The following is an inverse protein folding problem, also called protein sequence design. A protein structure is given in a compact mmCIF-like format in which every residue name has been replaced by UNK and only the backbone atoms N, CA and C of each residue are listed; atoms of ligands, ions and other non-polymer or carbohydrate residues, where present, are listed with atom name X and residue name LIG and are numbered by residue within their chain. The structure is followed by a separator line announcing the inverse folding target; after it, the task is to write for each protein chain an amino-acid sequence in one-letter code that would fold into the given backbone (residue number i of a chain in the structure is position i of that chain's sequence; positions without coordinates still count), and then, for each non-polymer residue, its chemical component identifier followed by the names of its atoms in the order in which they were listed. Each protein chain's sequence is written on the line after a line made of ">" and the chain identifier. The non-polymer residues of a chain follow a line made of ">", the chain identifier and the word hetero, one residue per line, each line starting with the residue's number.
data_IF_664921559815
#
_entry.id   IF_664921559815
#
_cell.length_a   1.000
_cell.length_b   1.000
_cell.length_c   1.000
_cell.angle_alpha   90.00
_cell.angle_beta   90.00
_cell.angle_gamma   90.00
#
_symmetry.space_group_name_H-M   'P 1'
#
loop_
_entity.id
_entity.type
_entity.pdbx_description
1 polymer ?
#
# COMPACT_ATOMS: atom_id res chain seq x y z
N UNK A 1 6.53 -9.96 18.21
CA UNK A 1 5.94 -10.61 16.60
C UNK A 1 4.77 -9.71 16.29
N UNK A 2 4.37 -9.26 15.16
CA UNK A 2 2.95 -9.05 14.91
C UNK A 2 2.57 -9.99 13.99
N UNK A 3 1.30 -9.60 13.26
CA UNK A 3 0.54 -10.98 12.40
C UNK A 3 0.71 -10.64 11.13
N UNK A 4 0.53 -11.49 10.14
CA UNK A 4 0.05 -11.78 9.12
C UNK A 4 -0.78 -11.12 9.08
N UNK A 5 -1.22 -10.12 7.60
CA UNK A 5 -2.28 -9.36 6.84
C UNK A 5 -2.54 -10.29 5.92
N UNK A 6 -3.73 -11.11 5.71
CA UNK A 6 -4.08 -11.67 4.35
C UNK A 6 -5.54 -11.17 4.35
N UNK A 7 -6.19 -10.04 3.13
CA UNK A 7 -7.70 -10.31 2.83
C UNK A 7 -7.97 -10.64 1.82
N UNK A 8 -9.36 -11.25 1.79
CA UNK A 8 -9.35 -11.78 0.05
C UNK A 8 -11.00 -11.08 -0.30
N UNK A 9 -10.96 -10.63 -0.82
CA UNK A 9 -12.19 -10.07 -1.92
C UNK A 9 -12.70 -10.65 -3.35
N UNK A 10 -13.74 -11.05 -3.61
CA UNK A 10 -14.07 -11.59 -4.93
C UNK A 10 -14.75 -10.15 -5.68
N UNK A 11 -13.83 -10.54 -6.81
CA UNK A 11 -14.82 -8.94 -8.07
C UNK A 11 -15.19 -9.65 -8.77
N UNK A 12 -16.77 -9.86 -8.99
CA UNK A 12 -17.62 -10.27 -9.53
C UNK A 12 -18.03 -8.97 -11.38
N UNK A 13 -18.53 -10.02 -12.17
CA UNK A 13 -18.46 -9.80 -13.58
C UNK A 13 -17.52 -8.74 -13.95
N UNK A 14 -17.41 -7.76 -15.14
CA UNK A 14 -15.91 -6.88 -16.04
C UNK A 14 -16.11 -5.87 -14.84
N UNK A 15 -17.06 -5.21 -14.12
CA UNK A 15 -16.91 -3.74 -13.43
C UNK A 15 -15.34 -4.04 -12.35
N UNK A 16 -14.49 -4.30 -12.61
CA UNK A 16 -13.31 -3.88 -11.31
C UNK A 16 -12.15 -3.11 -11.85
N UNK A 17 -12.50 -2.45 -12.67
CA UNK A 17 -11.48 -1.03 -13.28
C UNK A 17 -11.35 -0.09 -12.01
N UNK A 18 -12.38 0.34 -11.85
CA UNK A 18 -12.45 1.41 -10.05
C UNK A 18 -11.13 0.29 -9.58
N UNK A 19 -10.64 -0.49 -9.21
CA UNK A 19 -9.51 -1.32 -8.65
C UNK A 19 -8.97 -1.77 -9.10
N UNK A 20 -8.59 -1.68 -10.32
CA UNK A 20 -7.19 -1.29 -11.06
C UNK A 20 -6.85 -0.07 -11.41
N UNK A 21 -7.49 1.19 -11.47
CA UNK A 21 -7.40 2.68 -11.44
C UNK A 21 -6.85 2.67 -9.87
N UNK A 22 -7.32 2.06 -9.12
CA UNK A 22 -6.42 2.23 -7.48
C UNK A 22 -4.92 1.72 -7.62
N UNK A 23 -5.25 0.24 -8.01
CA UNK A 23 -3.93 -0.61 -7.87
C UNK A 23 -2.88 0.23 -8.69
N UNK A 24 -3.00 0.63 -9.92
CA UNK A 24 -1.96 1.25 -11.02
C UNK A 24 -1.65 2.63 -11.26
N UNK A 25 -2.02 3.43 -9.66
CA UNK A 25 -2.52 4.67 -9.69
C UNK A 25 -3.11 5.26 -10.76
N UNK A 26 -3.88 5.29 -11.66
CA UNK A 26 -4.57 5.53 -12.99
C UNK A 26 -5.27 6.88 -12.20
N UNK A 27 -5.64 6.88 -10.66
CA UNK A 27 -6.37 7.51 -9.72
C UNK A 27 -5.47 7.15 -8.48
N UNK A 28 -5.02 8.57 -8.25
CA UNK A 28 -4.17 8.70 -6.72
C UNK A 28 -5.53 8.79 -5.76
N UNK A 29 -5.50 8.07 -4.43
CA UNK A 29 -5.96 8.07 -3.66
C UNK A 29 -5.85 9.16 -2.54
N UNK A 30 -6.64 9.62 -1.65
CA UNK A 30 -6.03 10.97 -0.85
C UNK A 30 -5.14 10.34 0.16
N UNK A 31 -5.36 8.88 0.96
CA UNK A 31 -3.84 8.26 1.84
C UNK A 31 -2.96 8.33 0.94
N UNK A 32 -2.78 8.16 -0.05
CA UNK A 32 -1.23 7.76 -0.99
C UNK A 32 -0.55 9.27 -1.15
N UNK A 33 0.92 9.23 -0.34
CA UNK A 33 1.82 10.58 -1.23
C UNK A 33 2.46 10.20 -2.31
N UNK A 34 2.52 10.84 -3.04
CA UNK A 34 2.70 11.09 -4.31
C UNK A 34 3.94 11.07 -4.40
N UNK A 35 4.65 11.54 -3.42
CA UNK A 35 6.44 11.55 -3.79
C UNK A 35 6.89 10.13 -3.72
N UNK A 36 6.20 9.11 -3.15
CA UNK A 36 6.64 8.12 -3.05
C UNK A 36 5.74 6.96 -3.78
N UNK A 37 4.80 7.56 -4.30
CA UNK A 37 4.72 6.77 -5.75
C UNK A 37 5.48 5.85 -6.55
N UNK A 38 6.75 6.43 -7.26
CA UNK A 38 7.75 5.99 -7.53
C UNK A 38 8.48 4.56 -7.39
N UNK A 39 8.14 4.43 -5.85
CA UNK A 39 8.60 3.26 -4.94
C UNK A 39 7.44 2.06 -4.59
N UNK A 40 6.47 2.04 -5.30
CA UNK A 40 5.60 1.13 -5.58
C UNK A 40 6.33 0.11 -7.05
N UNK A 41 6.02 -0.98 -7.36
CA UNK A 41 6.77 -2.17 -7.71
C UNK A 41 5.68 -3.10 -8.67
N UNK A 42 5.78 -3.49 -9.81
CA UNK A 42 5.18 -4.51 -10.14
C UNK A 42 5.48 -5.74 -10.14
N UNK A 43 5.16 -6.93 -9.48
CA UNK A 43 5.62 -8.03 -9.14
C UNK A 43 5.81 -9.14 -10.52
N UNK A 44 4.55 -9.06 -11.25
CA UNK A 44 4.09 -10.09 -12.25
C UNK A 44 4.63 -9.24 -13.17
N UNK A 45 5.21 -9.42 -14.06
CA UNK A 45 5.23 -9.05 -15.71
C UNK A 45 3.96 -9.62 -16.40
N UNK A 46 3.20 -8.78 -17.35
CA UNK A 46 1.85 -8.82 -18.00
C UNK A 46 2.34 -9.61 -19.51
N UNK A 47 1.25 -10.56 -19.95
CA UNK A 47 1.47 -11.18 -21.10
C UNK A 47 2.01 -10.04 -22.14
N UNK A 48 2.39 -10.99 -23.58
CA UNK A 48 2.94 -9.76 -24.82
C UNK A 48 1.10 -8.91 -24.93
N UNK A 49 0.96 -7.93 -25.54
CA UNK A 49 -0.39 -7.28 -25.66
C UNK A 49 -1.19 -7.12 -24.29
N UNK A 50 -0.90 -7.29 -23.49
CA UNK A 50 -1.23 -6.96 -22.23
C UNK A 50 -1.36 -5.58 -21.91
N UNK A 51 -1.48 -4.59 -21.31
CA UNK A 51 -1.76 -3.32 -20.68
C UNK A 51 -1.64 -2.94 -19.36
N UNK A 52 -2.81 -4.04 -19.04
CA UNK A 52 -3.38 -3.58 -17.87
C UNK A 52 -3.57 -4.99 -16.81
N UNK A 53 -3.59 -4.46 -15.27
CA UNK A 53 -4.23 -5.46 -14.70
C UNK A 53 -6.02 -5.80 -15.37
N UNK A 54 -6.86 -4.98 -16.07
CA UNK A 54 -8.31 -5.69 -16.12
C UNK A 54 -7.87 -6.26 -17.78
N UNK A 55 -7.16 -5.73 -18.74
CA UNK A 55 -6.67 -6.79 -19.85
C UNK A 55 -6.43 -8.44 -18.95
N UNK A 56 -5.25 -8.24 -18.25
CA UNK A 56 -4.48 -9.43 -17.51
C UNK A 56 -5.87 -10.17 -17.27
N UNK A 57 -6.78 -10.00 -16.48
CA UNK A 57 -7.71 -10.66 -16.02
C UNK A 57 -8.63 -11.50 -17.19
N UNK A 58 -9.00 -10.78 -18.03
CA UNK A 58 -9.73 -11.15 -19.41
C UNK A 58 -8.53 -11.64 -20.41
N UNK A 59 -7.50 -11.39 -20.50
CA UNK A 59 -6.36 -12.23 -21.16
C UNK A 59 -6.50 -14.00 -20.50
N UNK A 60 -6.48 -13.89 -18.99
CA UNK A 60 -6.29 -14.99 -18.18
C UNK A 60 -7.17 -16.12 -18.74
N UNK A 61 -8.68 -15.41 -18.53
CA UNK A 61 -10.13 -16.01 -18.71
C UNK A 61 -9.88 -16.60 -20.57
N UNK A 62 -9.59 -15.77 -21.41
CA UNK A 62 -9.49 -16.38 -22.44
C UNK A 62 -8.74 -17.43 -22.90
N UNK A 63 -7.53 -17.59 -22.62
CA UNK A 63 -7.05 -18.06 -23.29
C UNK A 63 -6.62 -19.16 -21.95
N UNK A 64 -7.77 -19.54 -21.09
CA UNK A 64 -7.91 -20.60 -20.00
C UNK A 64 -8.75 -22.19 -20.56
N UNK A 65 -9.38 -22.13 -21.66
CA UNK A 65 -10.09 -22.72 -22.46
C UNK A 65 -11.65 -23.34 -21.75
N UNK A 66 -12.19 -22.23 -21.17
CA UNK A 66 -13.69 -21.93 -20.51
C UNK A 66 -13.91 -22.36 -21.61
N UNK A 67 -14.65 -23.47 -22.04
CA UNK A 67 -15.89 -23.74 -22.99
C UNK A 67 -17.47 -23.04 -22.92
N UNK A 68 -17.81 -23.08 -21.12
CA UNK A 68 -19.51 -22.59 -20.83
C UNK A 68 -19.02 -21.10 -20.88
N UNK A 69 -20.13 -20.38 -21.31
CA UNK A 69 -20.88 -19.05 -21.13
C UNK A 69 -20.53 -18.42 -19.69
N UNK A 70 -19.52 -17.21 -19.55
CA UNK A 70 -19.32 -16.96 -18.10
C UNK A 70 -20.27 -15.85 -17.99
N UNK A 71 -21.13 -15.99 -16.75
CA UNK A 71 -22.16 -15.14 -16.78
C UNK A 71 -21.99 -13.83 -15.80
N UNK A 72 -22.05 -12.65 -16.24
CA UNK A 72 -22.32 -11.24 -15.71
C UNK A 72 -21.77 -11.55 -14.28
N UNK A 73 -22.49 -11.99 -13.28
CA UNK A 73 -22.05 -12.25 -11.70
C UNK A 73 -21.48 -12.87 -11.29
N UNK A 74 -20.36 -14.07 -12.40
CA UNK A 74 -19.74 -14.69 -11.98
C UNK A 74 -18.73 -14.01 -11.17
N UNK A 75 -17.87 -14.24 -10.40
CA UNK A 75 -16.39 -14.28 -9.86
C UNK A 75 -15.74 -14.26 -11.06
N UNK A 76 -14.92 -12.93 -11.31
CA UNK A 76 -13.51 -12.85 -12.54
C UNK A 76 -12.30 -12.78 -11.70
N UNK A 77 -12.21 -12.05 -10.75
CA UNK A 77 -11.18 -12.08 -9.89
C UNK A 77 -11.50 -12.13 -8.03
N UNK A 78 -10.13 -12.52 -7.85
CA UNK A 78 -10.27 -12.51 -6.27
C UNK A 78 -8.85 -11.26 -6.23
N UNK A 79 -9.07 -10.20 -5.54
CA UNK A 79 -8.20 -9.38 -4.92
C UNK A 79 -7.98 -9.85 -3.56
N UNK A 80 -6.21 -9.89 -3.42
CA UNK A 80 -5.52 -10.27 -2.24
C UNK A 80 -4.74 -9.07 -1.98
N UNK A 81 -4.97 -8.63 -0.39
CA UNK A 81 -4.15 -7.45 -0.22
C UNK A 81 -3.20 -8.22 0.91
N UNK A 82 -1.67 -8.27 1.08
CA UNK A 82 -0.78 -8.94 1.66
C UNK A 82 -0.25 -7.92 2.34
N UNK A 83 0.42 -8.26 4.33
CA UNK A 83 0.85 -7.35 4.78
C UNK A 83 1.10 -7.53 5.68
N UNK A 84 1.56 -6.73 6.45
CA UNK A 84 1.81 -7.24 8.12
C UNK A 84 0.71 -5.84 8.80
N UNK A 85 1.92 -6.10 10.44
CA UNK A 85 1.40 -4.78 11.03
C UNK A 85 2.67 -3.48 10.54
N UNK A 86 2.39 -2.20 10.46
CA UNK A 86 2.92 -1.36 10.23
C UNK A 86 4.53 -1.19 10.76
N UNK A 87 4.65 -1.95 12.08
CA UNK A 87 6.14 -1.82 12.54
C UNK A 87 6.73 -2.19 11.82
N UNK A 88 5.97 -4.13 11.98
CA UNK A 88 6.73 -4.89 11.41
C UNK A 88 7.12 -4.94 10.01
N UNK A 89 6.47 -4.34 9.14
CA UNK A 89 6.39 -3.50 7.54
C UNK A 89 7.66 -2.65 7.48
N UNK A 90 7.84 -1.75 8.06
CA UNK A 90 8.77 -0.53 8.72
C UNK A 90 10.16 -1.39 8.94
N UNK A 91 9.98 -2.42 9.89
CA UNK A 91 11.14 -3.27 9.86
C UNK A 91 11.55 -3.88 9.51
N UNK A 92 10.78 -4.66 8.10
CA UNK A 92 11.50 -5.55 7.07
C UNK A 92 11.82 -4.74 6.17
N UNK A 93 11.44 -3.35 5.80
CA UNK A 93 12.02 -2.25 5.04
C UNK A 93 13.50 -1.81 5.27
N UNK A 94 13.87 -1.44 6.42
CA UNK A 94 14.56 -1.08 7.38
C UNK A 94 15.78 -2.20 7.31
N UNK A 95 15.26 -3.20 7.51
CA UNK A 95 16.67 -4.67 7.42
C UNK A 95 16.38 -4.46 5.98
N UNK A 96 16.64 -3.95 5.05
CA UNK A 96 16.46 -4.13 3.67
C UNK A 96 16.04 -5.57 2.87
N UNK A 97 14.98 -6.42 3.90
CA UNK A 97 14.88 -7.37 3.76
C UNK A 97 13.06 -7.40 2.65
N UNK A 98 12.98 -6.40 1.89
CA UNK A 98 11.76 -6.33 1.37
C UNK A 98 11.74 -7.31 -0.08
N UNK A 99 12.59 -6.72 -0.52
CA UNK A 99 12.46 -7.69 -1.67
C UNK A 99 12.33 -9.25 -1.67
N UNK A 100 12.74 -9.27 -0.71
CA UNK A 100 13.09 -10.55 0.27
C UNK A 100 11.37 -11.29 0.10
N UNK A 101 11.07 -10.45 1.12
CA UNK A 101 9.51 -10.29 1.34
C UNK A 101 8.44 -10.29 0.43
N UNK A 102 8.81 -9.24 -1.00
CA UNK A 102 7.97 -9.36 -2.30
C UNK A 102 8.30 -10.87 -2.67
N UNK A 103 9.06 -11.65 -3.05
CA UNK A 103 10.03 -13.19 -3.89
C UNK A 103 8.86 -13.94 -3.18
N UNK A 104 9.00 -14.14 -1.64
CA UNK A 104 7.90 -15.16 -0.79
C UNK A 104 6.69 -15.17 -1.06
N UNK A 105 6.46 -13.46 -0.89
CA UNK A 105 4.66 -12.98 -0.94
C UNK A 105 4.19 -13.64 -2.55
N UNK A 106 5.14 -13.47 -3.64
CA UNK A 106 4.65 -14.11 -5.17
C UNK A 106 4.76 -15.51 -5.02
N UNK A 107 6.34 -16.05 -4.46
CA UNK A 107 6.05 -17.44 -4.54
C UNK A 107 4.70 -18.72 -3.36
N UNK A 108 4.44 -18.10 -2.60
CA UNK A 108 3.36 -18.13 -1.81
C UNK A 108 1.85 -17.99 -2.63
N UNK A 109 1.72 -17.60 -3.70
CA UNK A 109 0.21 -16.53 -4.35
C UNK A 109 0.22 -17.95 -5.56
N UNK A 110 1.66 -17.92 -5.72
CA UNK A 110 2.03 -19.01 -7.53
C UNK A 110 1.81 -20.69 -7.04
N UNK A 111 2.02 -21.18 -5.53
CA UNK A 111 2.19 -22.42 -5.32
C UNK A 111 0.32 -22.22 -4.75
N UNK A 112 0.02 -21.51 -3.99
CA UNK A 112 -1.51 -21.61 -3.65
C UNK A 112 -2.61 -22.04 -4.85
N UNK A 113 -2.16 -20.71 -5.77
CA UNK A 113 -3.22 -20.46 -6.58
C UNK A 113 -2.97 -21.02 -8.14
N UNK A 114 -2.02 -20.82 -8.27
CA UNK A 114 -1.25 -21.35 -9.61
C UNK A 114 -0.52 -20.50 -9.94
N UNK A 115 0.48 -20.24 -10.83
CA UNK A 115 1.08 -19.65 -11.60
C UNK A 115 0.58 -18.21 -12.50
N UNK A 116 -0.05 -19.05 -13.32
CA UNK A 116 -1.05 -18.76 -14.60
C UNK A 116 -1.96 -18.01 -13.90
N UNK A 117 -2.08 -18.59 -12.72
CA UNK A 117 -3.75 -17.84 -12.20
C UNK A 117 -3.55 -16.33 -11.10
N UNK A 118 -2.06 -16.05 -11.36
CA UNK A 118 -1.70 -14.74 -10.46
C UNK A 118 -1.41 -13.79 -11.56
N UNK A 119 -2.34 -13.46 -11.71
CA UNK A 119 -2.18 -12.23 -12.88
C UNK A 119 -1.88 -10.77 -12.89
N UNK A 120 -1.83 -10.54 -11.63
CA UNK A 120 -1.01 -9.50 -11.43
C UNK A 120 -0.70 -8.65 -9.65
N UNK A 121 0.34 -8.30 -9.21
CA UNK A 121 0.79 -8.97 -7.86
C UNK A 121 1.89 -6.88 -8.04
N UNK A 122 1.15 -5.91 -6.88
CA UNK A 122 1.55 -4.58 -7.47
C UNK A 122 2.27 -4.60 -5.82
N UNK A 123 3.12 -3.76 -5.18
CA UNK A 123 3.71 -3.85 -4.02
C UNK A 123 3.72 -1.95 -4.25
N UNK A 124 2.88 -1.91 -2.48
CA UNK A 124 2.47 -0.30 -2.31
C UNK A 124 3.79 0.29 -1.57
N UNK A 125 4.67 1.09 -1.83
CA UNK A 125 4.97 1.58 -0.98
C UNK A 125 4.57 3.30 -0.74
N UNK A 126 3.81 3.92 -1.22
CA UNK A 126 3.00 5.61 -0.89
C UNK A 126 2.07 5.31 0.10
N UNK A 127 1.78 4.03 0.48
CA UNK A 127 0.29 5.00 2.10
C UNK A 127 1.36 4.34 3.37
N UNK A 128 0.51 4.48 4.07
CA UNK A 128 0.52 4.35 5.63
C UNK A 128 1.36 3.01 5.80
N UNK A 129 1.03 2.13 4.97
CA UNK A 129 1.60 0.12 5.44
C UNK A 129 1.90 -0.03 3.94
N UNK A 130 3.23 -0.54 3.94
CA UNK A 130 3.62 -1.01 2.89
C UNK A 130 2.54 -2.37 2.25
N UNK A 131 2.63 -3.00 1.42
CA UNK A 131 1.49 -3.90 0.90
C UNK A 131 1.31 -4.35 -0.32
N UNK A 132 1.10 -5.42 -0.59
CA UNK A 132 0.81 -6.27 -1.99
C UNK A 132 -0.61 -6.39 -2.46
N UNK A 133 -1.33 -5.58 -3.51
CA UNK A 133 -2.61 -6.39 -4.28
C UNK A 133 -1.83 -6.85 -5.01
N UNK A 134 -2.58 -8.24 -4.85
CA UNK A 134 -2.27 -9.37 -5.73
C UNK A 134 -4.11 -9.74 -6.20
N UNK A 135 -3.73 -9.97 -7.43
CA UNK A 135 -5.42 -10.77 -8.58
C UNK A 135 -5.09 -11.89 -8.52
N UNK A 136 -5.80 -13.16 -8.49
CA UNK A 136 -5.81 -14.33 -8.87
C UNK A 136 -6.99 -14.36 -9.72
N UNK A 137 -6.98 -14.83 -10.80
CA UNK A 137 -8.27 -15.74 -11.74
C UNK A 137 -8.17 -16.80 -11.16
N UNK A 138 -9.96 -17.05 -10.43
CA UNK A 138 -10.12 -18.73 -9.84
C UNK A 138 -10.39 -19.78 -10.44
N UNK A 139 -9.56 -19.92 -11.82
CA UNK A 139 -9.80 -21.04 -12.71
C UNK A 139 -9.26 -22.59 -12.09
N UNK A 140 -10.09 -23.55 -12.30
CA UNK A 140 -9.62 -24.74 -11.53
C UNK A 140 -10.47 -26.06 -12.36
N UNK A 141 -9.69 -27.33 -12.63
CA UNK A 141 -9.70 -28.29 -13.36
C UNK A 141 -10.24 -29.64 -12.68
N UNK A 142 -11.16 -29.89 -12.74
CA UNK A 142 -12.10 -31.03 -12.21
C UNK A 142 -13.06 -31.02 -11.95
N UNK A 143 -13.67 -31.85 -11.26
CA UNK A 143 -14.88 -32.49 -11.25
C UNK A 143 -15.74 -31.27 -10.43
N UNK A 144 -16.99 -30.59 -10.19
CA UNK A 144 -17.40 -29.91 -9.43
C UNK A 144 -17.73 -30.17 -7.89
N UNK A 145 -17.30 -29.68 -6.79
CA UNK A 145 -17.60 -29.96 -5.72
C UNK A 145 -18.80 -29.95 -4.73
N UNK A 146 -20.01 -29.24 -5.97
CA UNK A 146 -21.46 -29.49 -5.52
C UNK A 146 -21.78 -30.76 -5.90
N UNK A 147 -21.13 -31.36 -7.39
CA UNK A 147 -21.99 -32.88 -8.23
C UNK A 147 -21.35 -33.89 -7.23
N UNK A 148 -20.18 -33.75 -6.56
CA UNK A 148 -19.78 -34.84 -5.42
C UNK A 148 -20.77 -35.22 -4.45
N UNK A 149 -21.18 -33.97 -3.81
CA UNK A 149 -22.14 -33.96 -2.61
C UNK A 149 -23.45 -34.67 -3.51
N UNK A 150 -24.49 -33.88 -4.26
CA UNK A 150 -25.63 -35.00 -4.64
C UNK A 150 -25.35 -36.25 -5.29
N UNK A 151 -23.60 -36.78 -5.61
CA UNK A 151 -23.81 -38.66 -5.82
C UNK A 151 -23.58 -39.20 -4.55
N UNK A 152 -23.09 -38.44 -3.48
CA UNK A 152 -23.26 -39.34 -2.35
C UNK A 152 -24.49 -39.55 -2.01
N UNK A 153 -25.87 -38.27 -2.01
CA UNK A 153 -26.84 -38.15 -1.74
C UNK A 153 -27.99 -38.76 -2.75
N UNK A 154 -27.32 -39.73 -3.20
CA UNK A 154 -28.25 -40.85 -4.08
C UNK A 154 -29.07 -40.04 -5.27
N UNK A 155 -29.13 -38.80 -5.47
CA UNK A 155 -30.05 -38.75 -6.73
C UNK A 155 -28.99 -38.76 -7.98
N UNK A 156 -30.07 -39.01 -8.95
CA UNK A 156 -29.74 -39.26 -10.09
C UNK A 156 -28.75 -38.52 -10.78
N UNK A 157 -27.64 -38.18 -11.03
CA UNK A 157 -26.79 -37.27 -11.87
C UNK A 157 -26.18 -37.59 -13.11
N UNK A 158 -26.80 -36.50 -14.19
CA UNK A 158 -26.63 -36.59 -15.33
C UNK A 158 -24.89 -36.41 -15.74
N UNK A 159 -24.28 -37.32 -16.38
CA UNK A 159 -22.43 -37.53 -16.42
C UNK A 159 -21.60 -36.40 -17.03
N UNK A 160 -21.57 -35.82 -16.21
CA UNK A 160 -20.53 -34.54 -16.79
C UNK A 160 -18.99 -34.50 -17.33
N UNK A 161 -18.53 -34.33 -18.17
CA UNK A 161 -17.40 -34.70 -18.61
C UNK A 161 -16.52 -34.02 -18.03
N UNK A 162 -15.69 -35.23 -17.48
CA UNK A 162 -14.65 -34.99 -16.27
C UNK A 162 -13.58 -34.16 -16.48
N UNK A 163 -12.93 -33.17 -15.76
CA UNK A 163 -11.83 -32.53 -16.15
C UNK A 163 -12.36 -31.11 -17.21
N UNK A 164 -13.18 -30.33 -16.83
CA UNK A 164 -13.65 -29.59 -17.84
C UNK A 164 -12.89 -28.30 -17.06
N UNK A 165 -12.29 -27.30 -17.56
CA UNK A 165 -12.05 -26.09 -16.92
C UNK A 165 -12.77 -24.72 -16.50
N UNK A 166 -12.85 -24.37 -15.70
CA UNK A 166 -14.33 -23.61 -15.21
C UNK A 166 -13.50 -22.45 -14.65
N UNK A 167 -14.52 -21.52 -14.41
CA UNK A 167 -14.12 -20.01 -13.67
C UNK A 167 -14.83 -20.71 -12.31
N UNK A 168 -14.10 -20.74 -11.02
CA UNK A 168 -14.80 -21.18 -10.03
C UNK A 168 -14.02 -20.89 -8.46
N UNK A 169 -14.69 -19.72 -7.87
CA UNK A 169 -14.48 -18.89 -6.66
C UNK A 169 -14.36 -19.93 -5.34
N UNK A 170 -15.79 -20.53 -5.87
CA UNK A 170 -16.23 -21.37 -4.83
C UNK A 170 -15.58 -22.26 -4.42
N UNK A 171 -14.72 -23.05 -4.89
CA UNK A 171 -13.89 -24.25 -5.18
C UNK A 171 -12.26 -23.62 -4.41
N UNK A 172 -11.97 -22.22 -5.26
CA UNK A 172 -11.02 -21.70 -3.99
C UNK A 172 -10.93 -21.49 -3.20
N UNK A 173 -12.17 -20.72 -2.97
CA UNK A 173 -12.42 -20.31 -1.58
C UNK A 173 -13.51 -21.08 -0.60
N UNK A 174 -13.37 -21.60 -0.36
CA UNK A 174 -13.74 -22.82 0.57
C UNK A 174 -13.28 -22.65 2.41
N UNK A 175 -13.86 -22.99 3.07
CA UNK A 175 -13.63 -22.53 5.01
C UNK A 175 -12.40 -23.09 5.00
N UNK A 176 -11.93 -24.27 4.79
CA UNK A 176 -11.23 -25.23 4.92
C UNK A 176 -9.91 -24.63 4.11
N UNK A 177 -9.86 -23.92 3.22
CA UNK A 177 -8.83 -24.06 2.17
C UNK A 177 -8.49 -22.28 2.79
N UNK A 178 -9.43 -21.09 3.05
CA UNK A 178 -9.27 -20.24 3.63
C UNK A 178 -8.32 -20.11 5.07
N UNK A 179 -8.57 -21.60 6.32
CA UNK A 179 -7.85 -21.79 6.99
C UNK A 179 -6.53 -21.73 6.34
N UNK A 180 -6.57 -22.92 5.77
CA UNK A 180 -5.22 -23.52 5.36
C UNK A 180 -4.64 -22.55 5.06
N UNK A 181 -5.15 -21.04 4.30
CA UNK A 181 -4.28 -20.15 3.74
C UNK A 181 -3.42 -19.02 4.68
N UNK A 182 -4.11 -18.85 6.04
CA UNK A 182 -3.53 -18.22 7.17
C UNK A 182 -2.74 -18.97 7.47
N UNK A 183 -2.89 -20.23 7.80
CA UNK A 183 -2.16 -21.53 8.51
C UNK A 183 -0.54 -21.17 7.53
N UNK A 184 -0.73 -21.40 5.95
CA UNK A 184 0.05 -21.60 5.72
C UNK A 184 1.11 -20.16 4.70
N UNK A 185 0.27 -19.19 4.76
CA UNK A 185 0.96 -17.77 4.78
C UNK A 185 1.59 -17.21 6.42
N UNK A 186 1.12 -17.63 7.00
CA UNK A 186 1.91 -17.65 8.25
C UNK A 186 3.25 -18.21 8.68
N UNK A 187 3.08 -19.42 7.97
CA UNK A 187 4.90 -20.72 7.73
C UNK A 187 5.55 -19.62 6.92
N UNK A 188 5.11 -19.33 5.68
CA UNK A 188 6.00 -18.80 4.65
C UNK A 188 6.63 -17.17 5.46
N UNK A 189 5.80 -16.59 6.46
CA UNK A 189 6.04 -15.26 6.88
C UNK A 189 6.76 -15.21 8.08
N UNK A 190 7.08 -15.97 8.60
CA UNK A 190 7.59 -16.39 10.08
C UNK A 190 9.01 -16.36 9.91
N UNK A 191 10.01 -16.02 9.14
CA UNK A 191 11.54 -15.15 8.94
C UNK A 191 11.52 -13.83 8.94
N UNK A 192 9.88 -13.47 8.79
CA UNK A 192 10.10 -12.05 8.96
C UNK A 192 9.55 -11.39 10.51
N UNK A 193 8.76 -12.41 11.14
CA UNK A 193 8.71 -11.96 12.82
C UNK A 193 7.18 -12.33 12.55
N UNK A 194 6.66 -12.24 11.53
CA UNK A 194 5.04 -12.04 11.23
C UNK A 194 4.75 -13.40 11.53
N UNK A 195 3.24 -13.38 12.11
CA UNK A 195 2.56 -14.87 13.11
C UNK A 195 1.31 -15.02 12.56
N UNK A 196 0.24 -16.04 12.75
CA UNK A 196 -0.39 -16.32 12.54
C UNK A 196 -1.71 -15.32 13.40
N UNK A 197 -2.79 -15.13 12.67
CA UNK A 197 -3.85 -14.28 13.72
C UNK A 197 -4.14 -15.59 14.16
N UNK A 198 -5.24 -14.94 15.40
CA UNK A 198 -5.79 -15.65 16.05
C UNK A 198 -6.84 -17.07 15.34
N UNK A 199 -6.43 -18.08 15.62
CA UNK A 199 -7.82 -19.08 15.26
C UNK A 199 -8.99 -18.83 15.87
N UNK A 200 -10.23 -19.02 15.03
CA UNK A 200 -11.65 -18.56 15.56
C UNK A 200 -11.74 -17.13 15.99
N UNK A 201 -10.69 -16.39 15.53
CA UNK A 201 -11.48 -15.10 15.65
C UNK A 201 -12.74 -14.57 15.62
N UNK A 202 -13.42 -13.85 16.47
CA UNK A 202 -14.82 -13.01 16.16
C UNK A 202 -14.31 -11.69 15.60
N UNK A 203 -13.53 -11.21 15.40
CA UNK A 203 -13.49 -10.16 14.64
C UNK A 203 -13.80 -10.17 13.23
N UNK A 204 -14.73 -8.36 13.14
CA UNK A 204 -15.61 -8.68 11.64
C UNK A 204 -14.78 -7.42 10.74
N UNK A 205 -14.18 -8.13 9.73
CA UNK A 205 -13.41 -7.05 8.49
C UNK A 205 -14.38 -5.40 8.79
N UNK A 206 -13.51 -4.66 8.51
CA UNK A 206 -13.77 -3.25 8.73
C UNK A 206 -13.46 -2.64 7.68
N UNK A 207 -14.66 -1.78 6.60
CA UNK A 207 -13.92 -1.26 5.40
C UNK A 207 -12.66 0.20 5.55
N UNK A 208 -11.81 0.04 4.92
CA UNK A 208 -11.31 1.59 5.32
C UNK A 208 -11.70 2.70 5.47
N UNK A 209 -12.83 2.94 4.98
CA UNK A 209 -13.28 4.04 5.36
C UNK A 209 -14.80 4.13 6.47
N UNK A 210 -14.53 2.48 6.95
CA UNK A 210 -15.43 2.41 8.22
C UNK A 210 -14.29 2.71 9.16
N UNK A 211 -12.78 2.26 9.17
CA UNK A 211 -12.08 2.43 9.91
C UNK A 211 -11.59 3.74 10.58
N UNK A 212 -11.47 4.43 9.50
CA UNK A 212 -10.88 6.09 9.63
C UNK A 212 -12.16 7.01 9.97
N UNK A 213 -13.45 6.37 9.61
CA UNK A 213 -15.13 7.05 10.38
C UNK A 213 -14.35 6.47 12.21
N UNK A 214 -14.36 5.34 12.50
CA UNK A 214 -14.32 4.91 13.66
C UNK A 214 -13.41 5.79 14.77
N UNK A 215 -12.05 5.50 13.45
CA UNK A 215 -11.12 6.26 14.58
C UNK A 215 -11.17 7.90 14.65
N UNK A 216 -11.47 8.61 13.53
CA UNK A 216 -12.05 9.65 14.07
C UNK A 216 -13.00 10.25 14.85
N UNK A 217 -14.11 9.29 15.03
CA UNK A 217 -14.87 9.21 15.82
C UNK A 217 -14.31 9.16 17.37
N UNK A 218 -13.36 8.09 17.81
CA UNK A 218 -12.77 7.84 18.87
C UNK A 218 -11.84 8.95 19.49
N UNK A 219 -10.77 9.58 18.37
CA UNK A 219 -10.33 10.46 18.66
C UNK A 219 -11.06 12.37 19.16
N UNK A 220 -11.95 12.26 18.69
CA UNK A 220 -13.16 13.14 19.10
C UNK A 220 -13.39 12.98 20.60
N UNK A 221 -13.83 12.04 20.76
CA UNK A 221 -14.44 11.22 22.19
C UNK A 221 -13.02 11.22 23.08
N UNK A 222 -11.92 10.70 22.58
CA UNK A 222 -10.75 11.13 23.62
C UNK A 222 -10.34 12.46 24.17
N UNK A 223 -10.53 13.43 22.86
CA UNK A 223 -10.30 14.74 22.85
C UNK A 223 -11.28 15.33 23.83
N UNK A 224 -12.28 15.20 24.16
CA UNK A 224 -13.61 15.46 25.01
C UNK A 224 -13.37 14.74 26.37
N UNK A 225 -12.88 13.60 26.32
CA UNK A 225 -12.83 13.15 27.89
C UNK A 225 -11.32 13.87 28.64
N UNK A 226 -10.26 14.09 27.27
CA UNK A 226 -9.15 15.01 27.94
C UNK A 226 -10.05 16.14 28.48
N UNK A 227 -10.38 17.02 27.73
CA UNK A 227 -10.76 18.17 28.52
C UNK A 227 -11.74 18.11 29.52
N UNK A 228 -12.45 17.43 29.66
CA UNK A 228 -13.49 17.05 31.05
C UNK A 228 -12.45 16.44 32.07
N UNK A 229 -11.54 15.85 31.96
CA UNK A 229 -10.38 15.60 33.15
C UNK A 229 -9.88 16.29 33.35
N UNK A 230 -9.34 17.81 32.37
CA UNK A 230 -8.71 18.97 32.72
C UNK A 230 -9.33 19.74 33.55
N UNK A 231 -11.15 20.04 33.02
CA UNK A 231 -11.88 20.61 33.78
C UNK A 231 -12.03 20.15 35.45
N UNK A 232 -12.37 18.87 35.58
CA UNK A 232 -12.24 18.21 37.31
C UNK A 232 -10.94 18.57 37.54
N UNK A 233 -9.74 18.42 37.29
CA UNK A 233 -8.26 18.43 37.76
C UNK A 233 -8.59 19.88 38.39
N UNK A 234 -8.83 20.78 36.98
CA UNK A 234 -8.77 22.40 37.76
C UNK A 234 -10.10 22.46 38.86
N UNK A 235 -11.32 22.02 38.88
CA UNK A 235 -12.01 22.26 39.84
C UNK A 235 -11.43 21.27 41.03
N UNK A 236 -11.03 20.11 41.06
CA UNK A 236 -10.31 19.35 42.23
C UNK A 236 -9.54 20.49 42.81
N UNK A 237 -8.37 21.18 42.21
CA UNK A 237 -7.08 21.65 43.08
C UNK A 237 -7.77 23.05 43.15
N UNK A 238 -9.01 23.64 42.80
CA UNK A 238 -9.64 25.02 43.02
C UNK A 238 -10.50 24.65 44.80
N UNK A 239 -10.79 23.19 44.87
CA UNK A 239 -11.56 23.08 46.27
C UNK A 239 -9.85 22.85 47.17
N UNK A 240 -9.36 22.00 47.11
CA UNK A 240 -8.56 21.67 47.59
C UNK A 240 -7.60 23.12 47.92
N UNK A 241 -7.66 24.13 47.39
CA UNK A 241 -6.82 25.19 48.19
C UNK A 241 -8.00 26.09 48.70
N UNK A 242 -9.18 26.07 48.90
CA UNK A 242 -10.24 26.58 49.51
C UNK A 242 -10.11 26.06 50.92
N UNK A 243 -10.40 24.57 50.57
CA UNK A 243 -9.75 23.77 51.90
C UNK A 243 -8.52 23.80 52.72
N UNK A 244 -7.59 24.62 51.92
CA UNK A 244 -6.29 24.66 52.34
C UNK A 244 -6.30 25.92 53.03
N UNK A 245 -6.96 27.13 53.03
CA UNK A 245 -7.40 28.22 53.05
C UNK A 245 -8.03 28.72 54.17
N UNK A 246 -9.30 27.73 54.24
CA UNK A 246 -10.31 27.39 55.44
C UNK A 246 -9.49 26.82 56.69
N UNK A 247 -8.87 25.81 56.24
CA UNK A 247 -7.77 25.14 57.04
C UNK A 247 -6.37 25.86 57.69
N UNK A 248 -6.59 26.81 56.86
CA UNK A 248 -5.29 27.81 57.44
C UNK A 248 -6.13 29.10 58.31
N UNK A 249 -7.41 29.47 58.07
CA UNK A 249 -8.58 30.23 59.09
C UNK A 249 -8.61 29.65 60.08
N UNK A 250 -9.12 28.64 60.42
CA UNK A 250 -9.62 27.68 61.19
C UNK A 250 -8.70 26.78 62.49
N UNK A 251 -7.38 26.90 62.17
CA UNK A 251 -6.53 26.37 63.15
C UNK A 251 -5.48 27.61 63.46
N UNK A 252 -6.31 28.02 64.51
CA UNK A 252 -6.26 29.19 65.79
C UNK A 252 -7.02 29.15 66.35
N UNK A 253 -7.70 28.11 67.21
CA UNK A 253 -7.24 27.75 68.77
C UNK A 253 -7.99 26.14 69.16
N UNK A 254 -9.25 25.63 68.85
CA UNK A 254 -9.31 24.46 69.79
C UNK A 254 -9.40 22.95 68.76
N UNK A 255 -10.24 22.89 67.57
CA UNK A 255 -10.05 21.45 67.31
C UNK A 255 -8.90 20.48 67.28
N UNK A 256 -7.71 20.71 67.28
CA UNK A 256 -6.34 19.67 67.48
C UNK A 256 -6.59 18.54 68.09
N UNK A 257 -7.10 18.52 69.26
CA UNK A 257 -6.65 17.35 69.79
C UNK A 257 -7.50 16.17 70.21
N UNK A 258 -8.97 16.93 69.79
CA UNK A 258 -10.10 15.72 70.06
C UNK A 258 -10.64 14.57 68.76
N UNK A 259 -10.83 15.68 67.61
CA UNK A 259 -10.74 14.83 66.80
C UNK A 259 -9.85 14.18 65.82
N UNK A 260 -8.60 14.07 66.22
CA UNK A 260 -7.40 13.18 66.05
C UNK A 260 -7.71 11.78 66.86
N UNK A 261 -8.11 11.50 67.59
CA UNK A 261 -8.29 10.47 68.39
C UNK A 261 -9.29 9.80 67.93
N UNK A 262 -10.39 10.28 67.73
CA UNK A 262 -12.16 9.72 66.92
C UNK A 262 -11.57 9.52 65.21
N UNK A 263 -10.74 10.25 64.60
CA UNK A 263 -10.76 9.89 63.33
C UNK A 263 -9.63 8.69 63.06
N UNK A 264 -8.63 8.60 63.64
CA UNK A 264 -7.39 7.51 64.10
C UNK A 264 -8.49 5.98 64.02
N UNK A 265 -9.34 5.88 65.32
CA UNK A 265 -10.03 4.85 65.46
C UNK A 265 -10.98 4.24 64.16
N UNK A 266 -11.77 5.38 63.42
CA UNK A 266 -12.66 5.21 62.67
C UNK A 266 -11.91 4.97 61.19
N UNK A 267 -11.03 5.65 61.05
CA UNK A 267 -9.97 5.18 59.77
C UNK A 267 -9.38 3.99 59.40
N UNK A 268 -8.91 3.33 60.58
CA UNK A 268 -8.65 2.10 60.99
C UNK A 268 -9.48 0.61 60.71
N UNK A 269 -10.52 0.75 60.39
CA UNK A 269 -11.59 -0.03 60.45
C UNK A 269 -12.31 -0.06 59.20
N UNK A 270 -12.24 0.72 58.14
CA UNK A 270 -13.02 1.14 56.92
C UNK A 270 -12.56 1.02 55.57
N UNK A 271 -10.84 1.07 55.81
CA UNK A 271 -10.58 0.74 54.08
C UNK A 271 -9.53 0.38 54.30
N UNK A 272 -9.27 -1.29 53.30
CA UNK A 272 -8.01 -1.56 52.80
C UNK A 272 -7.39 -0.65 51.87
N UNK A 273 -6.72 0.43 52.53
CA UNK A 273 -6.36 1.40 51.84
C UNK A 273 -5.06 1.21 51.53
N UNK A 274 -4.26 0.46 51.07
CA UNK A 274 -2.53 -0.16 50.33
C UNK A 274 -3.02 0.10 48.91
N UNK A 275 -3.74 -1.38 48.56
CA UNK A 275 -3.66 -1.81 46.75
C UNK A 275 -4.27 -0.50 45.79
N UNK A 276 -5.22 0.51 46.48
CA UNK A 276 -5.80 1.73 45.53
C UNK A 276 -5.02 2.26 45.50
N UNK A 277 -4.03 2.58 46.87
CA UNK A 277 -3.33 4.14 46.70
C UNK A 277 -1.74 3.44 45.82
N UNK A 278 -1.71 2.46 45.64
CA UNK A 278 -0.48 1.71 44.96
C UNK A 278 -1.09 1.46 43.59
N UNK A 279 -1.90 1.26 43.10
CA UNK A 279 -2.04 1.78 41.97
C UNK A 279 -2.23 2.89 41.75
N UNK A 280 -3.01 4.04 41.70
CA UNK A 280 -3.05 5.31 41.92
C UNK A 280 -1.53 6.11 41.36
N UNK A 281 -0.98 5.77 42.37
CA UNK A 281 0.71 6.04 42.63
C UNK A 281 1.83 5.50 41.15
N UNK A 282 1.09 4.30 41.02
CA UNK A 282 2.10 3.72 39.61
C UNK A 282 0.94 3.99 38.43
N UNK A 283 -0.19 4.36 38.59
CA UNK A 283 -0.77 5.04 37.79
C UNK A 283 -0.05 6.70 36.89
N UNK A 284 -0.02 7.20 38.25
CA UNK A 284 1.21 8.72 38.15
C UNK A 284 1.77 8.60 37.59
N UNK A 285 2.60 8.07 38.19
CA UNK A 285 4.05 7.77 37.38
C UNK A 285 4.07 7.24 35.92
N UNK A 286 3.12 6.23 35.19
CA UNK A 286 3.23 6.05 34.14
C UNK A 286 2.66 7.06 32.92
N UNK A 287 1.80 7.82 34.27
CA UNK A 287 1.77 9.01 32.93
C UNK A 287 3.10 9.44 33.01
N UNK A 288 3.40 10.27 33.70
CA UNK A 288 4.46 11.08 34.09
C UNK A 288 5.94 10.66 32.82
N UNK A 289 5.54 8.99 33.00
CA UNK A 289 6.52 8.51 31.92
C UNK A 289 6.65 8.58 30.53
N UNK A 290 5.39 8.59 30.03
CA UNK A 290 4.19 9.11 29.14
C UNK A 290 4.40 10.20 28.46
N UNK A 291 4.45 11.11 29.36
CA UNK A 291 4.35 12.61 28.96
C UNK A 291 5.82 12.59 28.91
N UNK A 292 7.05 12.16 29.41
CA UNK A 292 8.33 12.72 29.28
C UNK A 292 8.59 11.96 27.31
N UNK A 293 8.17 10.43 27.24
CA UNK A 293 8.28 10.09 25.95
C UNK A 293 7.56 10.49 24.66
N UNK A 294 6.42 11.62 24.72
CA UNK A 294 5.88 12.08 24.00
C UNK A 294 6.56 13.76 23.87
N UNK A 295 7.13 14.18 24.50
CA UNK A 295 8.05 15.46 24.27
C UNK A 295 9.09 15.25 23.84
N UNK A 296 9.93 13.72 23.86
CA UNK A 296 10.93 13.49 23.07
C UNK A 296 10.53 13.21 21.71
N UNK A 297 9.33 12.34 21.34
CA UNK A 297 8.74 11.77 20.64
C UNK A 297 8.60 13.41 19.59
N UNK A 298 7.90 14.34 20.02
CA UNK A 298 8.08 15.67 19.77
C UNK A 298 9.01 16.85 18.97
N UNK A 299 9.86 16.44 20.18
CA UNK A 299 11.39 17.07 19.65
C UNK A 299 12.02 16.70 18.41
N UNK A 300 11.70 14.63 18.63
CA UNK A 300 12.58 14.65 17.44
C UNK A 300 11.86 14.04 16.02
N UNK A 301 10.53 14.51 16.32
CA UNK A 301 9.78 14.70 14.84
C UNK A 301 10.64 16.43 14.03
N UNK A 302 10.19 17.52 15.86
CA UNK A 302 10.33 18.64 15.23
C UNK A 302 12.28 18.59 14.24
N UNK A 303 13.28 17.87 14.93
CA UNK A 303 14.59 18.03 14.24
C UNK A 303 14.79 17.52 12.53
N UNK A 304 13.67 16.08 12.77
CA UNK A 304 13.58 15.33 10.99
C UNK A 304 13.05 16.54 9.91
N UNK A 305 12.21 17.17 10.79
CA UNK A 305 11.32 18.02 9.68
C UNK A 305 12.36 19.45 9.54
N UNK A 306 13.15 19.57 10.72
CA UNK A 306 13.96 20.89 10.08
C UNK A 306 15.23 20.36 9.00
N UNK A 307 15.55 19.27 9.26
CA UNK A 307 16.73 18.17 8.20
C UNK A 307 16.38 18.03 6.98
N UNK A 308 15.02 17.52 7.29
CA UNK A 308 14.31 17.47 5.63
C UNK A 308 13.91 18.66 4.67
N UNK A 309 13.89 19.73 5.68
CA UNK A 309 13.76 20.97 5.21
C UNK A 309 14.71 21.24 4.25
N UNK A 310 15.83 21.08 5.24
CA UNK A 310 16.90 21.66 4.74
C UNK A 310 17.74 21.12 3.57
N UNK A 311 17.63 19.40 3.57
CA UNK A 311 17.62 18.71 2.13
C UNK A 311 16.70 19.31 0.97
N UNK A 312 15.88 19.48 1.15
CA UNK A 312 14.61 20.60 -0.11
C UNK A 312 15.42 21.24 -0.73
N UNK A 313 15.64 22.25 0.82
CA UNK A 313 16.61 23.70 0.57
C UNK A 313 17.76 23.25 -0.26
N UNK A 314 18.40 22.49 0.23
CA UNK A 314 20.35 22.16 -1.03
C UNK A 314 19.55 21.59 -2.49
N UNK A 315 18.42 20.87 -2.32
CA UNK A 315 18.14 20.14 -3.63
C UNK A 315 17.40 21.68 -4.60
N UNK A 316 16.70 22.31 -3.54
CA UNK A 316 16.18 23.46 -4.95
C UNK A 316 17.21 24.06 -5.78
N UNK A 317 18.33 24.89 -4.46
CA UNK A 317 19.25 25.22 -4.90
C UNK A 317 20.15 24.74 -6.00
N UNK A 318 20.45 23.40 -5.87
CA UNK A 318 20.93 22.61 -7.18
C UNK A 318 20.40 22.52 -8.44
N UNK A 319 18.81 22.27 -8.19
CA UNK A 319 17.76 22.46 -9.37
C UNK A 319 17.89 23.93 -9.69
N UNK A 320 17.98 24.67 -9.48
CA UNK A 320 17.76 25.96 -9.84
C UNK A 320 19.15 26.44 -10.43
N UNK A 321 20.47 25.88 -10.00
CA UNK A 321 22.00 25.76 -10.63
C UNK A 321 21.50 25.42 -12.11
N UNK A 322 21.22 23.94 -12.07
CA UNK A 322 20.58 23.38 -13.30
C UNK A 322 20.06 24.47 -14.55
N UNK A 323 19.08 24.76 -13.87
CA UNK A 323 18.26 25.33 -14.48
C UNK A 323 18.99 26.79 -15.26
N UNK A 324 19.74 27.74 -14.06
CA UNK A 324 20.50 28.62 -14.36
C UNK A 324 21.25 28.67 -15.43
N UNK A 325 22.12 27.39 -15.28
CA UNK A 325 23.44 26.80 -15.78
C UNK A 325 22.84 26.20 -17.51
N UNK A 326 21.78 25.40 -17.44
CA UNK A 326 21.30 24.43 -18.47
C UNK A 326 19.99 24.71 -18.81
N UNK A 327 19.39 25.84 -18.97
CA UNK A 327 17.70 25.85 -19.16
C UNK A 327 17.22 25.03 -20.16
N UNK A 328 17.92 24.59 -21.21
CA UNK A 328 17.04 23.29 -21.93
C UNK A 328 17.12 22.10 -21.25
N UNK A 329 17.59 21.57 -20.24
CA UNK A 329 17.47 20.19 -19.49
C UNK A 329 16.35 20.06 -19.35
N UNK A 330 15.55 20.69 -18.69
CA UNK A 330 13.84 20.60 -18.48
C UNK A 330 13.00 20.64 -19.95
N UNK A 331 13.39 21.36 -20.75
CA UNK A 331 12.69 21.08 -22.21
C UNK A 331 13.38 19.54 -22.82
N UNK A 332 14.27 18.74 -22.36
CA UNK A 332 14.66 17.43 -23.12
C UNK A 332 14.03 16.50 -22.48
N UNK A 333 13.58 16.42 -20.80
CA UNK A 333 12.45 15.26 -20.59
C UNK A 333 11.40 14.97 -20.83
N UNK A 334 10.88 15.64 -22.16
CA UNK A 334 9.47 14.89 -22.33
C UNK A 334 10.34 13.86 -23.62
N UNK A 335 11.56 14.53 -24.41
CA UNK A 335 12.01 13.82 -25.35
C UNK A 335 12.73 12.29 -24.93
N UNK A 336 13.45 12.68 -23.58
CA UNK A 336 14.17 11.60 -22.58
C UNK A 336 12.86 10.43 -22.39
N UNK A 337 11.58 11.01 -22.31
CA UNK A 337 10.42 10.33 -21.71
C UNK A 337 10.29 9.61 -23.16
N UNK A 338 9.86 10.49 -23.99
CA UNK A 338 9.20 9.48 -25.37
C UNK A 338 10.43 8.68 -25.75
N UNK A 339 11.85 8.99 -25.98
CA UNK A 339 12.68 8.14 -26.37
C UNK A 339 12.68 6.58 -25.85
N UNK A 340 12.94 6.77 -24.30
CA UNK A 340 12.62 5.59 -23.35
C UNK A 340 11.20 4.60 -23.53
N UNK A 341 9.82 5.48 -23.28
CA UNK A 341 8.73 4.68 -23.22
C UNK A 341 7.99 4.81 -24.72
N UNK A 342 8.37 5.03 -25.86
CA UNK A 342 7.37 5.15 -26.94
C UNK A 342 8.53 4.62 -27.94
N UNK A 343 9.95 5.23 -28.17
CA UNK A 343 10.84 4.55 -28.71
C UNK A 343 11.52 3.37 -28.52
N UNK A 344 11.21 2.92 -26.99
CA UNK A 344 12.01 1.65 -26.89
C UNK A 344 13.90 2.17 -26.64
N UNK A 345 14.06 3.21 -26.52
CA UNK A 345 15.84 3.25 -26.67
C UNK A 345 16.29 3.19 -25.63
N UNK A 346 17.81 2.21 -25.31
CA UNK A 346 18.23 2.28 -24.55
C UNK A 346 19.23 3.63 -23.59
N UNK A 347 19.28 3.36 -22.50
CA UNK A 347 19.80 4.96 -21.87
C UNK A 347 21.17 5.48 -22.47
N UNK A 348 22.27 4.51 -23.21
CA UNK A 348 23.22 4.72 -23.60
C UNK A 348 22.93 5.65 -24.92
N UNK A 349 21.74 5.21 -25.49
CA UNK A 349 21.35 5.89 -26.76
C UNK A 349 20.62 7.57 -26.21
N UNK A 350 20.24 7.50 -25.34
CA UNK A 350 19.31 8.42 -24.64
C UNK A 350 20.59 9.38 -24.19
N UNK A 351 21.46 9.14 -23.51
CA UNK A 351 22.37 10.35 -23.29
C UNK A 351 23.23 10.48 -24.32
N UNK A 352 23.31 10.11 -25.19
CA UNK A 352 23.95 11.04 -26.66
C UNK A 352 23.46 11.62 -27.23
N UNK A 353 21.76 11.29 -27.16
CA UNK A 353 20.78 12.61 -28.26
C UNK A 353 20.63 13.60 -27.07
N UNK A 354 20.46 13.40 -25.74
CA UNK A 354 20.83 14.76 -24.64
C UNK A 354 22.32 15.65 -25.28
N UNK A 355 23.36 14.82 -25.86
CA UNK A 355 24.63 15.84 -26.28
C UNK A 355 24.35 16.85 -27.80
N UNK A 356 23.01 16.94 -28.16
CA UNK A 356 22.39 17.65 -29.31
C UNK A 356 23.25 16.98 -30.43
N UNK A 357 23.82 15.81 -30.50
CA UNK A 357 24.86 15.28 -31.84
C UNK A 357 23.46 14.25 -32.20
N UNK A 358 24.14 14.49 -33.81
CA UNK A 358 23.44 13.21 -34.40
C UNK A 358 23.76 11.71 -33.88
N UNK A 359 22.86 10.71 -34.10
CA UNK A 359 23.70 8.98 -33.96
C UNK A 359 22.93 8.17 -35.15
N UNK A 360 23.72 8.02 -35.31
CA UNK A 360 23.36 6.84 -36.95
C UNK A 360 23.49 5.56 -35.52
N UNK A 361 22.17 5.00 -35.68
CA UNK A 361 21.74 3.73 -35.41
C UNK A 361 21.48 2.83 -36.40
N UNK A 362 21.79 1.40 -36.49
CA UNK A 362 21.38 0.32 -37.04
C UNK A 362 20.26 -0.76 -35.87
N UNK A 363 19.40 -0.97 -36.87
CA UNK A 363 18.66 -2.29 -36.14
C UNK A 363 17.39 -2.29 -36.40
N UNK A 364 16.80 -2.54 -35.25
CA UNK A 364 15.09 -3.12 -35.72
C UNK A 364 14.61 -1.87 -34.68
N UNK A 365 13.64 -0.50 -34.50
CA UNK A 365 12.91 0.54 -34.76
C UNK A 365 11.55 -0.19 -34.05
N UNK A 366 11.33 0.02 -32.70
CA UNK A 366 9.64 0.10 -32.96
C UNK A 366 9.19 0.73 -33.14
N UNK A 367 7.49 0.85 -33.74
CA UNK A 367 6.87 1.80 -33.79
C UNK A 367 5.22 1.40 -32.89
N UNK A 368 4.74 1.99 -32.27
CA UNK A 368 3.71 2.05 -31.45
C UNK A 368 2.55 2.29 -32.25
N UNK A 369 2.34 2.72 -33.43
CA UNK A 369 1.22 3.02 -34.36
C UNK A 369 1.24 1.82 -35.20
N UNK A 370 1.96 1.02 -35.77
CA UNK A 370 1.92 0.06 -36.45
C UNK A 370 1.58 -1.38 -35.26
N UNK A 371 2.32 -0.85 -33.98
CA UNK A 371 2.58 -2.08 -33.35
C UNK A 371 3.24 -3.13 -33.72
N UNK A 372 4.50 -2.72 -34.46
CA UNK A 372 5.93 -3.68 -34.78
C UNK A 372 6.70 -3.04 -35.19
N UNK A 373 7.97 -3.87 -35.37
CA UNK A 373 9.75 -3.13 -35.41
C UNK A 373 9.81 -2.78 -36.82
N UNK A 374 10.35 -1.67 -37.45
CA UNK A 374 11.47 -1.66 -39.21
C UNK A 374 12.62 -1.55 -38.96
N UNK A 375 12.89 -2.46 -39.52
CA UNK A 375 14.80 -2.56 -40.13
C UNK A 375 15.19 -1.29 -40.93
N UNK A 376 16.24 -0.81 -40.33
CA UNK A 376 16.93 0.25 -40.65
C UNK A 376 18.25 0.32 -40.42
N UNK A 377 19.40 0.24 -41.71
CA UNK A 377 20.57 0.51 -41.49
C UNK A 377 21.37 1.23 -41.09
N UNK A 378 21.20 2.89 -41.09
CA UNK A 378 21.28 4.21 -41.43
C UNK A 378 20.38 5.26 -40.45
N UNK A 379 19.38 4.68 -39.54
CA UNK A 379 18.52 5.69 -39.22
C UNK A 379 19.35 6.45 -37.96
N UNK A 380 19.49 7.80 -38.97
CA UNK A 380 20.25 9.01 -37.93
C UNK A 380 18.69 9.59 -37.31
N UNK A 381 19.34 9.72 -36.16
CA UNK A 381 18.23 10.50 -35.09
C UNK A 381 18.92 11.62 -33.98
N UNK A 382 18.42 12.65 -34.04
CA UNK A 382 18.86 13.95 -33.37
C UNK A 382 17.39 14.59 -32.69
N UNK A 383 18.05 15.14 -30.88
CA UNK A 383 17.42 16.02 -30.71
C UNK A 383 17.35 17.65 -31.17
N UNK A 384 16.26 18.03 -32.10
CA UNK A 384 16.81 19.28 -32.83
C UNK A 384 15.95 20.51 -32.21
N UNK A 385 16.41 21.49 -31.95
CA UNK A 385 16.02 22.67 -31.47
C UNK A 385 14.91 23.44 -32.53
N UNK A 386 13.69 24.22 -32.39
CA UNK A 386 13.18 24.16 -33.06
C UNK A 386 13.28 25.71 -33.60
N UNK A 387 13.79 26.20 -34.82
CA UNK A 387 14.14 27.73 -35.38
C UNK A 387 12.61 28.57 -35.09
N UNK A 388 11.87 28.09 -34.86
CA UNK A 388 10.43 29.36 -34.86
C UNK A 388 10.51 29.35 -33.25
N UNK A 389 10.76 28.60 -32.34
CA UNK A 389 10.72 28.88 -30.71
C UNK A 389 12.04 28.18 -30.03
N UNK A 390 12.84 29.13 -29.66
CA UNK A 390 13.72 29.13 -28.67
C UNK A 390 13.80 27.99 -27.18
N UNK A 391 14.50 27.54 -27.42
CA UNK A 391 14.06 26.37 -26.04
C UNK A 391 13.27 25.34 -26.66
N UNK A 392 12.93 25.48 -27.79
CA UNK A 392 11.98 24.16 -27.92
C UNK A 392 12.82 22.57 -28.56
N UNK A 393 12.43 21.87 -27.95
CA UNK A 393 13.47 20.76 -28.81
C UNK A 393 12.26 19.71 -29.47
N UNK A 394 12.33 18.92 -30.14
CA UNK A 394 11.67 17.45 -30.68
C UNK A 394 13.05 16.68 -31.73
N UNK A 395 12.54 15.51 -31.41
CA UNK A 395 13.09 14.53 -31.91
C UNK A 395 12.84 14.38 -33.38
N UNK A 396 13.80 14.08 -34.54
CA UNK A 396 14.36 13.71 -35.70
C UNK A 396 14.66 12.89 -36.17
N UNK A 397 14.46 12.09 -37.71
CA UNK A 397 14.96 10.92 -38.18
C UNK A 397 15.55 11.56 -39.58
N UNK A 398 16.52 11.25 -39.89
CA UNK A 398 17.01 11.22 -41.25
C UNK A 398 16.61 12.38 -41.91
N UNK A 399 17.12 13.75 -41.39
CA UNK A 399 17.23 14.86 -41.79
C UNK A 399 15.57 15.17 -41.54
N UNK A 400 15.25 15.60 -40.24
CA UNK A 400 14.03 16.68 -39.90
C UNK A 400 12.68 15.97 -39.59
N UNK A 401 12.67 14.56 -40.26
CA UNK A 401 11.59 13.64 -40.41
C UNK A 401 10.95 13.32 -39.03
N UNK A 402 10.03 13.67 -38.48
CA UNK A 402 9.50 13.18 -37.11
C UNK A 402 9.35 11.44 -37.26
N UNK A 403 9.74 10.97 -35.74
CA UNK A 403 10.04 8.97 -35.62
C UNK A 403 8.77 8.58 -36.20
N UNK A 404 7.44 9.25 -36.00
CA UNK A 404 6.15 9.05 -36.92
C UNK A 404 6.06 9.22 -38.04
N UNK A 405 6.16 10.29 -38.74
CA UNK A 405 6.24 10.56 -40.30
C UNK A 405 7.18 9.40 -40.90
N UNK A 406 8.23 9.03 -40.17
CA UNK A 406 9.18 8.31 -40.68
C UNK A 406 8.88 6.88 -40.66
N UNK A 407 8.30 6.36 -39.52
CA UNK A 407 7.53 5.23 -39.56
C UNK A 407 6.46 4.80 -40.50
N UNK A 408 5.48 5.39 -40.88
CA UNK A 408 4.71 5.59 -41.78
C UNK A 408 5.29 5.84 -42.77
N UNK A 409 6.25 6.07 -43.34
CA UNK A 409 6.99 6.12 -44.75
C UNK A 409 7.29 4.70 -44.78
N UNK A 410 8.29 4.27 -43.86
CA UNK A 410 8.70 2.90 -43.84
C UNK A 410 7.86 1.88 -43.56
N UNK A 411 6.32 1.92 -43.97
CA UNK A 411 5.21 1.06 -43.93
C UNK A 411 4.52 0.59 -45.41
N UNK A 412 5.13 1.97 -46.04
CA UNK A 412 4.55 2.02 -47.50
C UNK A 412 5.64 1.69 -48.06
N UNK A 413 6.99 1.55 -47.55
CA UNK A 413 8.11 1.20 -48.41
C UNK A 413 7.70 -0.96 -48.03
#
# INVERSE_FOLDING_TARGET
>A
MGYISIQINKAKGSADTGASDHIERKTIPKNADPTRTHLNRELVEFPDGVSDRTEAISHRIRTAGIKRKITPDQVRAIRIVLSGTHEDMMKIQDEGRLDEWCDDNLQWLQRTFGKENTVSAVLHMDEHTPHIHATVVPIVTGERRKAKKKQTDGKRSYRKKANTVRLCADDVLTREKLVTYHDSYAKAMEKYGLQRGVRGSEARHTTTAQYYRDLKRQTGELEANVQQLQTEQQQAEQQLDKVRQEVKSEKLEAAKTEAKAAFVAKVGSLFGSNKLKEEREELQQRISALENQNKELIQHIKTMEQEHKEECTKFNEYVDKIQRYFPYVEKLLPLIYFCRTTLKFSERVIQKLCKLKEIRLKGDFYSPEFNRKFHDENAVFLFKEDKNRKGYYHICVNNNIPPVQWFRQKANE
#
